data_IF_670514181845
#
_entry.id   IF_670514181845
#
_cell.length_a   1.000
_cell.length_b   1.000
_cell.length_c   1.000
_cell.angle_alpha   90.00
_cell.angle_beta   90.00
_cell.angle_gamma   90.00
#
_symmetry.space_group_name_H-M   'P 1'
#
loop_
_entity.id
_entity.type
_entity.pdbx_description
1 polymer ?
#
# COMPACT_ATOMS: atom_id res chain seq x y z
N UNK A 1 -12.97 -4.20 25.04
CA UNK A 1 -13.10 -5.65 24.42
C UNK A 1 -12.12 -6.14 23.69
N UNK A 2 -11.61 -7.32 23.35
CA UNK A 2 -11.14 -7.82 22.60
C UNK A 2 -11.31 -7.95 21.64
N UNK A 3 -10.43 -8.04 20.24
CA UNK A 3 -10.55 -8.10 18.90
C UNK A 3 -11.04 -9.75 18.54
N UNK A 4 -12.10 -9.89 17.67
CA UNK A 4 -12.81 -11.02 18.33
C UNK A 4 -11.35 -12.28 17.57
N UNK A 5 -10.30 -12.02 16.75
CA UNK A 5 -9.04 -13.07 16.63
C UNK A 5 -8.21 -13.05 17.51
N UNK A 6 -8.34 -11.92 18.84
CA UNK A 6 -7.22 -12.60 19.68
C UNK A 6 -7.99 -12.75 20.91
N UNK A 7 -9.57 -13.50 20.62
CA UNK A 7 -10.36 -14.30 21.75
C UNK A 7 -10.45 -15.28 21.06
N UNK A 8 -9.64 -16.12 20.06
CA UNK A 8 -9.13 -17.59 19.76
C UNK A 8 -8.21 -17.84 20.69
N UNK A 9 -8.45 -19.42 21.44
CA UNK A 9 -7.27 -19.37 22.43
C UNK A 9 -5.97 -19.44 21.96
N UNK A 10 -5.82 -20.24 20.88
CA UNK A 10 -4.41 -20.38 20.11
C UNK A 10 -3.77 -19.19 20.08
N UNK A 11 -4.57 -18.13 19.21
CA UNK A 11 -3.80 -16.75 18.94
C UNK A 11 -3.47 -16.14 20.31
N UNK A 12 -4.45 -16.15 21.61
CA UNK A 12 -4.18 -15.29 22.62
C UNK A 12 -3.01 -15.86 23.48
N UNK A 13 -2.38 -17.11 23.23
CA UNK A 13 -1.68 -17.91 23.91
C UNK A 13 -0.27 -17.52 23.50
N UNK A 14 -0.26 -17.40 22.05
CA UNK A 14 0.87 -17.46 21.37
C UNK A 14 1.25 -15.67 21.22
N UNK A 15 0.30 -14.65 21.18
CA UNK A 15 0.39 -13.40 21.01
C UNK A 15 0.69 -12.64 22.15
N UNK A 16 0.07 -13.20 23.29
CA UNK A 16 -0.04 -12.83 24.63
C UNK A 16 1.37 -12.87 25.40
N UNK A 17 2.34 -13.96 24.83
CA UNK A 17 3.52 -13.88 25.30
C UNK A 17 4.56 -13.33 24.61
N UNK A 18 3.96 -12.98 23.47
CA UNK A 18 5.04 -12.02 22.48
C UNK A 18 4.15 -10.32 23.25
N UNK A 19 3.41 -9.58 23.37
CA UNK A 19 2.88 -8.75 23.40
C UNK A 19 2.41 -8.06 25.27
N UNK A 20 2.91 -8.94 26.20
CA UNK A 20 2.85 -8.74 27.13
C UNK A 20 1.43 -8.91 27.90
N UNK A 21 0.42 -9.55 26.92
CA UNK A 21 -1.19 -9.71 26.90
C UNK A 21 -1.48 -8.43 26.53
N UNK A 22 -1.03 -8.01 25.81
CA UNK A 22 -1.78 -6.71 25.28
C UNK A 22 -2.31 -7.30 23.37
N UNK A 23 -3.62 -6.89 23.53
CA UNK A 23 -3.93 -7.23 22.01
C UNK A 23 -4.13 -6.15 21.02
N UNK A 24 -3.23 -6.67 19.90
CA UNK A 24 -2.32 -6.18 19.00
C UNK A 24 -3.47 -5.72 17.78
N UNK A 25 -4.55 -5.88 17.63
CA UNK A 25 -5.63 -6.64 16.78
C UNK A 25 -6.70 -5.81 17.61
N UNK A 26 -6.64 -4.81 18.82
CA UNK A 26 -7.58 -3.76 19.24
C UNK A 26 -7.69 -2.64 18.19
N UNK A 27 -6.45 -1.84 18.13
CA UNK A 27 -6.54 -0.43 17.35
C UNK A 27 -5.19 -0.77 16.21
N UNK A 28 -5.30 -1.26 15.12
CA UNK A 28 -4.26 -1.68 13.83
C UNK A 28 -3.70 -0.05 13.36
N UNK A 29 -3.60 0.84 14.23
CA UNK A 29 -3.04 2.18 13.73
C UNK A 29 -0.65 1.78 14.37
N UNK A 30 -0.66 0.79 15.32
CA UNK A 30 0.15 0.62 15.13
C UNK A 30 1.16 -0.13 13.60
N UNK A 31 0.37 -1.16 12.90
CA UNK A 31 0.57 -1.89 11.60
C UNK A 31 0.36 -1.00 10.93
N UNK A 32 -0.35 -0.31 10.60
CA UNK A 32 -1.03 0.04 9.40
C UNK A 32 0.33 1.25 8.38
N UNK A 33 0.78 2.11 9.17
CA UNK A 33 2.46 2.86 8.51
C UNK A 33 3.27 1.57 8.25
N UNK A 34 3.38 0.25 8.64
CA UNK A 34 4.92 -0.43 8.05
C UNK A 34 4.22 -1.51 6.97
N UNK A 35 2.60 -1.41 6.69
CA UNK A 35 2.63 -2.55 6.64
C UNK A 35 2.15 -1.99 5.42
N UNK A 36 1.79 -0.31 5.01
CA UNK A 36 1.67 0.53 3.81
C UNK A 36 2.39 0.81 3.32
N UNK A 37 4.40 0.49 3.99
CA UNK A 37 5.60 0.76 3.38
C UNK A 37 5.84 -0.38 2.75
N UNK A 38 5.67 -1.40 3.29
CA UNK A 38 6.39 -3.00 2.90
C UNK A 38 5.28 -3.09 1.38
N UNK A 39 3.75 -2.67 0.87
CA UNK A 39 2.44 -3.20 0.56
C UNK A 39 3.77 -1.86 -0.64
N UNK A 40 4.04 -1.32 -0.35
CA UNK A 40 4.36 0.30 -1.38
C UNK A 40 5.79 -0.61 -1.80
N UNK A 41 6.52 -1.21 -1.43
CA UNK A 41 8.07 -1.89 -1.81
C UNK A 41 8.02 -3.07 -2.65
N UNK A 42 6.72 -4.30 -2.52
CA UNK A 42 7.04 -5.28 -2.65
C UNK A 42 6.92 -4.75 -4.50
N UNK A 43 5.69 -4.34 -5.08
CA UNK A 43 6.14 -4.23 -6.92
C UNK A 43 7.64 -3.53 -7.10
N UNK A 44 8.45 -3.41 -6.22
CA UNK A 44 9.84 -2.65 -6.76
C UNK A 44 10.76 -3.86 -6.56
N UNK A 45 10.46 -4.70 -5.03
CA UNK A 45 11.60 -6.28 -5.17
C UNK A 45 11.18 -7.06 -6.44
N UNK A 46 10.08 -7.22 -6.28
CA UNK A 46 9.79 -8.23 -7.14
C UNK A 46 10.20 -8.32 -8.43
N UNK A 47 10.40 -6.54 -9.13
CA UNK A 47 10.66 -6.40 -10.38
C UNK A 47 12.03 -6.20 -10.60
N UNK A 48 13.09 -5.97 -9.17
CA UNK A 48 14.44 -6.35 -9.41
C UNK A 48 14.71 -7.47 -9.44
N UNK A 49 13.77 -8.59 -8.75
CA UNK A 49 14.12 -9.82 -9.11
C UNK A 49 14.14 -10.43 -10.26
N UNK A 50 12.95 -9.66 -10.66
CA UNK A 50 12.69 -10.21 -12.39
C UNK A 50 13.88 -9.58 -13.65
N UNK A 51 14.25 -8.43 -13.17
CA UNK A 51 15.80 -8.07 -13.75
C UNK A 51 16.77 -9.03 -13.46
N UNK A 52 16.86 -8.95 -12.30
CA UNK A 52 18.74 -9.80 -12.20
C UNK A 52 18.42 -11.24 -12.84
N UNK A 53 17.39 -11.83 -12.19
CA UNK A 53 16.95 -13.22 -12.76
C UNK A 53 17.04 -13.13 -14.41
N UNK A 54 16.38 -12.07 -15.53
CA UNK A 54 16.48 -12.75 -16.86
C UNK A 54 17.60 -11.32 -17.08
N UNK A 55 18.26 -11.05 -16.85
CA UNK A 55 19.64 -10.59 -17.02
C UNK A 55 19.21 -9.07 -17.95
N UNK A 56 17.82 -8.80 -17.74
CA UNK A 56 17.40 -7.25 -18.20
C UNK A 56 18.33 -6.21 -17.94
N UNK A 57 18.93 -5.69 -19.49
CA UNK A 57 19.92 -4.70 -19.19
C UNK A 57 21.58 -5.03 -18.56
N UNK A 58 21.35 -6.84 -18.79
CA UNK A 58 22.98 -7.31 -17.87
C UNK A 58 22.43 -7.71 -16.44
N UNK A 59 21.22 -7.08 -15.97
CA UNK A 59 21.03 -7.36 -14.48
C UNK A 59 20.73 -5.81 -13.76
N UNK A 60 19.72 -6.27 -12.87
CA UNK A 60 19.74 -5.17 -11.88
C UNK A 60 20.97 -4.23 -11.36
N UNK A 61 20.93 -2.90 -11.20
CA UNK A 61 21.81 -2.08 -10.72
C UNK A 61 21.36 -1.25 -10.12
N UNK A 62 22.40 -1.67 -8.40
CA UNK A 62 21.80 -1.02 -6.95
C UNK A 62 22.76 0.45 -6.89
N UNK A 63 23.98 0.41 -7.70
CA UNK A 63 24.44 1.80 -8.23
C UNK A 63 23.64 2.88 -8.41
N UNK A 64 22.73 2.95 -9.46
CA UNK A 64 21.76 3.47 -9.63
C UNK A 64 20.66 3.07 -10.15
N UNK A 65 19.74 2.85 -9.37
CA UNK A 65 18.35 2.54 -9.89
C UNK A 65 17.32 2.85 -10.59
N UNK A 66 17.51 4.23 -10.07
CA UNK A 66 16.71 5.32 -11.31
C UNK A 66 17.05 5.84 -12.76
N UNK A 67 18.49 5.73 -12.50
CA UNK A 67 18.63 5.75 -14.35
C UNK A 67 18.85 4.64 -14.94
N UNK A 68 19.05 3.19 -14.12
CA UNK A 68 18.39 2.08 -14.75
C UNK A 68 17.29 1.65 -15.38
N UNK A 69 16.33 2.34 -14.42
CA UNK A 69 14.16 2.31 -15.43
C UNK A 69 14.83 3.70 -16.05
N UNK A 70 15.01 4.81 -16.08
CA UNK A 70 15.07 5.49 -17.84
C UNK A 70 15.66 4.82 -18.16
N UNK A 71 17.05 4.15 -18.22
CA UNK A 71 17.70 3.57 -19.56
C UNK A 71 16.57 2.75 -20.20
N UNK A 72 15.80 1.66 -19.20
CA UNK A 72 14.94 0.82 -19.76
C UNK A 72 13.94 1.77 -20.34
N UNK A 73 13.40 2.91 -19.99
CA UNK A 73 12.37 3.95 -20.67
C UNK A 73 12.98 4.16 -22.13
N UNK A 74 13.91 4.98 -21.97
CA UNK A 74 14.41 5.14 -23.03
C UNK A 74 14.69 4.14 -24.72
N UNK A 75 14.94 2.81 -23.98
CA UNK A 75 15.23 2.11 -24.99
C UNK A 75 13.43 1.57 -25.95
N UNK A 76 12.65 2.13 -24.99
CA UNK A 76 11.16 1.98 -25.74
C UNK A 76 11.02 2.92 -26.93
N UNK A 77 11.96 4.05 -27.06
CA UNK A 77 11.83 5.64 -27.86
C UNK A 77 12.24 4.23 -29.42
N UNK A 78 13.28 3.62 -29.11
CA UNK A 78 14.11 2.74 -30.39
C UNK A 78 13.51 1.64 -30.82
N UNK A 79 13.46 0.84 -29.75
CA UNK A 79 13.18 -0.52 -29.68
C UNK A 79 11.78 -1.11 -29.55
N UNK A 80 11.09 -1.73 -29.69
CA UNK A 80 9.61 -2.44 -28.81
C UNK A 80 10.00 -3.46 -27.52
N UNK A 81 9.73 -2.78 -26.55
CA UNK A 81 9.83 -3.55 -25.50
C UNK A 81 9.08 -5.10 -25.72
N UNK A 82 10.16 -5.79 -24.48
CA UNK A 82 8.85 -6.91 -24.40
C UNK A 82 8.41 -7.28 -23.07
N UNK A 83 7.33 -8.16 -22.74
CA UNK A 83 6.37 -7.78 -22.18
C UNK A 83 7.00 -8.22 -20.76
N UNK A 84 8.15 -8.86 -20.64
CA UNK A 84 8.59 -8.62 -19.03
C UNK A 84 9.14 -7.54 -18.65
N UNK A 85 10.17 -6.72 -20.33
CA UNK A 85 10.73 -5.13 -19.58
C UNK A 85 9.57 -4.57 -19.37
N UNK A 86 7.99 -4.20 -20.00
CA UNK A 86 7.04 -3.80 -19.41
C UNK A 86 6.43 -4.07 -18.69
N UNK A 87 6.31 -5.45 -17.96
CA UNK A 87 5.95 -5.64 -16.53
C UNK A 87 7.33 -4.97 -15.39
N UNK A 88 8.11 -5.04 -15.77
CA UNK A 88 9.12 -4.35 -14.62
C UNK A 88 8.90 -2.80 -14.60
N UNK A 89 9.06 -1.95 -15.60
CA UNK A 89 8.09 -0.66 -15.71
C UNK A 89 7.28 -0.69 -14.96
N UNK A 90 6.07 -1.63 -15.37
CA UNK A 90 4.79 -1.68 -14.54
C UNK A 90 4.88 -1.51 -13.25
N UNK A 91 5.88 -2.54 -12.56
CA UNK A 91 6.48 -2.25 -11.36
C UNK A 91 6.87 -1.66 -10.78
N UNK A 92 7.59 -0.17 -11.51
CA UNK A 92 8.46 0.73 -11.09
C UNK A 92 7.51 1.74 -10.83
N UNK A 93 6.90 1.62 -11.62
CA UNK A 93 5.79 3.10 -11.48
C UNK A 93 4.87 2.76 -10.65
N UNK A 94 4.45 1.57 -10.12
CA UNK A 94 3.27 1.32 -9.00
C UNK A 94 4.36 1.45 -7.72
N UNK A 95 5.50 1.15 -7.56
CA UNK A 95 6.34 1.28 -6.43
C UNK A 95 6.11 3.01 -6.37
N UNK A 96 6.03 3.84 -7.01
CA UNK A 96 6.25 5.34 -7.29
C UNK A 96 5.04 5.58 -7.05
N UNK A 97 3.90 5.52 -7.42
CA UNK A 97 2.33 5.67 -7.10
C UNK A 97 2.27 5.61 -5.79
N UNK A 98 2.57 4.25 -4.90
CA UNK A 98 2.22 3.70 -3.92
C UNK A 98 3.00 5.12 -2.67
N UNK A 99 4.65 5.45 -3.05
CA UNK A 99 5.27 6.06 -2.00
C UNK A 99 4.66 7.42 -1.89
N UNK A 100 4.17 8.07 -2.96
CA UNK A 100 3.50 9.09 -3.09
C UNK A 100 2.23 9.23 -2.15
N UNK A 101 1.45 7.88 -1.77
CA UNK A 101 0.08 8.10 -1.32
C UNK A 101 0.16 7.47 0.12
N UNK A 102 1.69 7.09 0.77
CA UNK A 102 1.65 6.23 1.63
C UNK A 102 1.65 7.74 2.63
N UNK A 103 1.97 8.79 2.45
CA UNK A 103 2.61 9.97 3.43
C UNK A 103 0.62 10.90 3.55
N UNK A 104 0.08 10.34 2.52
CA UNK A 104 -1.16 11.24 3.07
C UNK A 104 -2.40 10.22 3.38
N UNK A 105 -2.06 8.57 3.79
CA UNK A 105 -2.42 7.70 4.72
C UNK A 105 -1.68 7.98 5.83
N UNK A 106 -0.55 8.18 6.11
CA UNK A 106 -0.02 8.20 7.41
C UNK A 106 -1.00 9.72 8.23
N UNK A 107 -0.70 10.61 7.38
CA UNK A 107 -1.03 11.88 7.62
C UNK A 107 -2.81 11.77 7.96
N UNK A 108 -3.84 10.95 7.11
CA UNK A 108 -4.84 10.82 7.75
C UNK A 108 -5.15 9.74 8.80
N UNK A 109 -4.37 8.74 8.58
CA UNK A 109 -4.18 7.62 10.32
C UNK A 109 -3.75 8.43 11.82
N UNK A 110 -2.77 9.36 11.70
CA UNK A 110 -2.73 10.64 12.81
C UNK A 110 -3.76 11.36 12.94
N UNK A 111 -4.23 12.20 11.87
CA UNK A 111 -5.64 12.81 11.80
C UNK A 111 -7.10 12.06 12.76
N UNK A 112 -7.14 10.45 12.58
CA UNK A 112 -7.94 9.70 12.77
C UNK A 112 -8.17 9.72 14.32
N UNK A 113 -6.51 9.12 14.84
CA UNK A 113 -6.52 9.33 16.17
C UNK A 113 -6.51 10.18 17.39
N UNK A 114 -6.04 11.37 16.50
CA UNK A 114 -5.84 12.87 16.99
C UNK A 114 -7.62 13.46 17.15
N UNK A 115 -8.31 13.26 15.95
CA UNK A 115 -9.98 13.21 16.38
C UNK A 115 -10.77 12.89 17.37
N UNK A 116 -9.86 11.54 18.05
CA UNK A 116 -10.49 10.55 18.67
C UNK A 116 -11.68 9.99 18.33
N UNK A 117 -11.42 9.69 16.72
CA UNK A 117 -12.13 8.85 16.21
C UNK A 117 -12.46 7.06 17.23
N UNK A 118 -13.33 6.39 17.07
CA UNK A 118 -13.79 5.04 17.01
C UNK A 118 -12.89 3.93 16.80
N UNK A 119 -11.89 3.26 17.30
CA UNK A 119 -11.14 1.96 16.97
C UNK A 119 -11.68 1.28 15.64
N UNK A 120 -12.84 1.05 15.43
CA UNK A 120 -13.48 0.23 14.87
C UNK A 120 -13.62 0.72 13.46
N UNK A 121 -13.63 1.92 13.12
CA UNK A 121 -13.67 3.19 11.97
C UNK A 121 -12.31 3.19 11.60
N UNK A 122 -11.02 3.13 12.81
CA UNK A 122 -9.99 3.51 12.37
C UNK A 122 -9.45 1.75 12.07
N UNK A 123 -9.72 0.65 12.32
CA UNK A 123 -9.29 -0.09 12.04
C UNK A 123 -9.91 -0.96 10.45
N UNK A 124 -11.09 0.01 9.98
CA UNK A 124 -11.80 -0.29 8.60
C UNK A 124 -11.15 0.47 8.04
N UNK A 125 -10.79 1.77 8.31
CA UNK A 125 -9.99 2.68 7.22
C UNK A 125 -8.12 1.97 6.94
N UNK A 126 -8.04 1.53 8.12
CA UNK A 126 -6.46 0.80 8.16
C UNK A 126 -6.44 -0.07 7.18
N UNK A 127 -7.46 -1.44 7.39
CA UNK A 127 -7.57 -2.23 6.23
C UNK A 127 -8.43 -2.24 5.05
N UNK A 128 -9.09 -1.28 4.66
CA UNK A 128 -10.30 -0.71 3.40
C UNK A 128 -8.91 -0.26 3.02
N UNK A 129 -7.82 0.76 3.15
CA UNK A 129 -6.63 0.80 2.55
C UNK A 129 -6.10 0.54 2.18
N UNK A 130 -5.60 -0.44 2.61
CA UNK A 130 -4.59 -1.58 2.60
C UNK A 130 -4.73 -2.52 1.83
N UNK A 131 -5.95 -3.42 1.60
CA UNK A 131 -6.69 -3.99 0.72
C UNK A 131 -6.73 -3.38 -0.52
N UNK A 132 -7.40 -2.15 -0.67
CA UNK A 132 -7.56 -1.44 -1.87
C UNK A 132 -5.90 -1.36 -2.86
N UNK A 133 -4.74 -1.13 -1.70
CA UNK A 133 -3.58 -0.81 -2.13
C UNK A 133 -2.86 -2.32 -3.18
N UNK A 134 -3.02 -3.38 -2.02
CA UNK A 134 -2.70 -5.02 -2.60
C UNK A 134 -3.52 -5.45 -3.98
N UNK A 135 -5.04 -4.92 -3.49
CA UNK A 135 -5.31 -5.03 -5.01
C UNK A 135 -4.89 -4.21 -6.45
N UNK A 136 -5.06 -3.17 -5.81
CA UNK A 136 -4.31 -2.11 -6.92
C UNK A 136 -3.02 -2.52 -7.39
N UNK A 137 -2.19 -2.86 -6.67
CA UNK A 137 -0.56 -3.34 -6.80
C UNK A 137 -0.93 -4.76 -7.78
N UNK A 138 -1.41 -5.82 -7.82
CA UNK A 138 -1.91 -6.75 -8.28
C UNK A 138 -2.57 -6.70 -9.89
N UNK A 139 -3.55 -5.81 -9.91
CA UNK A 139 -4.12 -5.03 -11.01
C UNK A 139 -3.04 -4.39 -11.94
N UNK A 140 -1.90 -3.83 -11.07
CA UNK A 140 -0.82 -2.59 -11.87
C UNK A 140 -0.41 -3.98 -12.88
N UNK A 141 0.50 -4.93 -12.10
CA UNK A 141 1.39 -6.10 -12.16
C UNK A 141 0.79 -6.68 -13.74
N UNK A 142 -0.62 -7.15 -13.22
CA UNK A 142 -0.80 -8.28 -14.18
C UNK A 142 -1.99 -7.56 -15.51
N UNK A 143 -2.03 -6.57 -15.53
CA UNK A 143 -3.29 -6.27 -16.41
C UNK A 143 -2.42 -5.40 -17.24
N UNK A 144 -2.43 -5.47 -18.79
CA UNK A 144 -1.49 -4.85 -19.67
C UNK A 144 -2.56 -4.58 -20.99
N UNK A 145 -4.08 -5.01 -20.79
CA UNK A 145 -5.28 -4.06 -22.33
C UNK A 145 -5.94 -2.85 -21.45
N UNK A 146 -6.27 -2.12 -22.10
CA UNK A 146 -6.95 -0.92 -22.04
C UNK A 146 -8.18 -1.02 -21.16
N UNK A 147 -8.77 -1.80 -21.83
CA UNK A 147 -9.87 -2.06 -20.73
C UNK A 147 -9.84 -2.27 -19.61
N UNK A 148 -8.69 -3.14 -18.89
CA UNK A 148 -8.63 -3.32 -17.42
C UNK A 148 -7.93 -2.24 -16.45
N UNK A 149 -7.69 -1.04 -17.38
CA UNK A 149 -6.94 -0.24 -16.86
C UNK A 149 -7.85 0.60 -15.76
N UNK A 150 -9.27 0.65 -16.07
CA UNK A 150 -10.42 1.10 -15.50
C UNK A 150 -10.81 0.69 -14.63
N UNK A 151 -10.29 -0.94 -14.32
CA UNK A 151 -10.27 -1.40 -12.78
C UNK A 151 -9.57 -1.20 -11.94
N UNK A 152 -8.23 -0.91 -12.69
CA UNK A 152 -7.04 -0.12 -11.54
C UNK A 152 -7.31 1.28 -10.74
N UNK A 153 -7.56 2.13 -11.67
CA UNK A 153 -8.85 3.49 -11.19
C UNK A 153 -9.67 3.22 -10.94
N UNK A 154 -10.64 2.50 -10.90
CA UNK A 154 -11.87 2.45 -9.68
C UNK A 154 -10.84 2.08 -8.15
N UNK A 155 -9.82 0.98 -8.19
CA UNK A 155 -9.50 0.71 -7.05
C UNK A 155 -8.87 1.63 -6.19
N UNK A 156 -7.81 2.53 -6.86
CA UNK A 156 -7.27 3.72 -6.59
C UNK A 156 -8.38 4.52 -5.88
N UNK A 157 -9.36 4.63 -6.64
CA UNK A 157 -10.08 5.68 -6.24
C UNK A 157 -10.85 5.30 -5.04
N UNK A 158 -11.07 4.03 -4.81
CA UNK A 158 -11.31 3.35 -3.45
C UNK A 158 -10.69 4.16 -2.41
N UNK A 159 -9.39 3.43 -2.78
CA UNK A 159 -8.33 4.00 -1.62
C UNK A 159 -8.47 5.24 -1.30
N UNK A 160 -8.86 6.22 -1.94
CA UNK A 160 -9.03 7.89 -1.82
C UNK A 160 -10.11 7.56 -1.01
N UNK A 161 -11.30 7.27 -1.61
CA UNK A 161 -12.29 7.43 -1.05
C UNK A 161 -12.64 7.04 0.72
N UNK A 162 -11.43 6.53 0.92
CA UNK A 162 -11.20 5.72 2.33
C UNK A 162 -10.60 6.84 2.98
N UNK A 163 -9.63 7.63 2.32
CA UNK A 163 -8.47 8.57 3.01
C UNK A 163 -9.64 9.89 3.08
N UNK A 164 -10.82 10.41 2.31
CA UNK A 164 -11.62 11.28 2.52
C UNK A 164 -12.49 11.36 3.27
N UNK A 165 -13.04 9.52 3.63
CA UNK A 165 -14.16 9.43 4.47
C UNK A 165 -13.53 9.34 6.27
N UNK A 166 -12.05 9.59 5.98
CA UNK A 166 -11.81 10.01 7.37
C UNK A 166 -11.81 11.08 7.67
N UNK A 167 -10.86 12.10 6.37
CA UNK A 167 -11.20 13.19 6.88
C UNK A 167 -12.24 14.14 7.32
N UNK A 168 -13.67 13.36 6.31
CA UNK A 168 -14.69 14.00 6.76
C UNK A 168 -15.20 13.77 8.44
N UNK A 169 -15.25 12.37 8.79
CA UNK A 169 -15.35 11.47 9.85
C UNK A 169 -14.79 12.63 11.43
N UNK A 170 -13.25 12.92 11.14
CA UNK A 170 -12.62 13.60 12.23
C UNK A 170 -13.44 15.21 12.69
N UNK A 171 -13.27 15.55 11.33
CA UNK A 171 -13.86 17.14 11.08
C UNK A 171 -15.37 17.05 11.98
N UNK A 172 -16.19 16.32 11.40
CA UNK A 172 -17.32 15.91 11.94
C UNK A 172 -17.40 16.03 13.50
N UNK A 173 -16.79 14.79 13.92
CA UNK A 173 -16.23 14.63 15.29
C UNK A 173 -15.97 15.48 16.33
N UNK A 174 -14.52 16.91 15.78
CA UNK A 174 -14.60 17.39 16.44
C UNK A 174 -15.20 18.90 16.05
N UNK A 175 -16.11 19.17 14.71
CA UNK A 175 -16.70 20.60 14.86
C UNK A 175 -17.79 20.93 15.87
N UNK A 176 -17.87 19.83 16.77
CA UNK A 176 -18.82 20.66 18.20
C UNK A 176 -17.81 21.71 19.00
N UNK A 177 -16.60 21.39 18.62
CA UNK A 177 -15.50 22.20 19.64
C UNK A 177 -14.69 23.12 18.52
N UNK A 178 -15.14 23.67 17.34
CA UNK A 178 -14.78 24.24 16.70
C UNK A 178 -15.88 25.80 16.77
N UNK A 179 -16.20 25.99 17.63
CA UNK A 179 -17.66 26.96 18.12
C UNK A 179 -16.45 28.18 19.32
#
# INVERSE_FOLDING_TARGET
MSSPLYSLPFVKDIVSSLTGGKDPFYNLSWAGVPLSLLLAALPHWYTIYLAESNKVQGGWSNVNPRFWVQTLTAKSLTTKLTPLELTILRGQSCQANAFENVPLFIASLVWANYAGLDVKTINRFVVGYLVSRALYTLLYLNVSRKANSFARTAVFQVGIGWIISIWLKGAWKISPTLK
#
